data_IF_195230220401
#
_entry.id   IF_195230220401
#
_cell.length_a   1.000
_cell.length_b   1.000
_cell.length_c   1.000
_cell.angle_alpha   90.00
_cell.angle_beta   90.00
_cell.angle_gamma   90.00
#
_symmetry.space_group_name_H-M   'P 1'
#
loop_
_entity.id
_entity.type
_entity.pdbx_description
1 polymer ?
#
# COMPACT_ATOMS: atom_id res chain seq x y z
N UNK A 1 -13.07 -14.75 20.54
CA UNK A 1 -13.32 -13.11 20.40
C UNK A 1 -11.97 -12.84 19.22
N UNK A 2 -12.47 -11.82 18.36
CA UNK A 2 -11.35 -11.59 17.74
C UNK A 2 -10.48 -10.30 17.89
N UNK A 3 -8.92 -10.38 17.87
CA UNK A 3 -8.13 -9.29 18.33
C UNK A 3 -8.35 -8.13 17.29
N UNK A 4 -9.15 -8.02 16.37
CA UNK A 4 -9.60 -7.01 15.82
C UNK A 4 -10.48 -6.09 16.23
N UNK A 5 -11.17 -6.84 17.33
CA UNK A 5 -12.57 -6.09 17.78
C UNK A 5 -11.18 -4.79 19.38
N UNK A 6 -9.98 -5.16 19.28
CA UNK A 6 -9.24 -4.43 20.13
C UNK A 6 -8.85 -3.40 19.60
N UNK A 7 -8.72 -3.26 18.00
CA UNK A 7 -8.33 -2.55 17.19
C UNK A 7 -8.80 -0.39 17.46
N UNK A 8 -8.18 0.17 17.72
CA UNK A 8 -9.38 1.32 17.71
C UNK A 8 -9.89 1.94 16.81
N UNK A 9 -10.89 2.69 16.76
CA UNK A 9 -11.67 3.07 15.90
C UNK A 9 -11.16 3.96 15.02
N UNK A 10 -9.86 5.12 15.52
CA UNK A 10 -9.33 6.21 14.62
C UNK A 10 -8.60 4.89 13.80
N UNK A 11 -7.51 3.98 14.94
CA UNK A 11 -6.63 3.58 13.77
C UNK A 11 -7.12 2.45 12.40
N UNK A 12 -8.51 1.59 12.33
CA UNK A 12 -9.09 1.29 11.74
C UNK A 12 -9.89 2.07 10.58
N UNK A 13 -10.21 3.84 11.24
CA UNK A 13 -10.53 4.64 9.97
C UNK A 13 -9.74 4.96 9.08
N UNK A 14 -7.85 5.35 9.89
CA UNK A 14 -6.83 5.46 8.93
C UNK A 14 -6.33 4.50 8.12
N UNK A 15 -6.40 3.18 8.16
CA UNK A 15 -6.29 2.15 7.62
C UNK A 15 -6.92 2.34 6.09
N UNK A 16 -8.55 2.05 6.55
CA UNK A 16 -9.79 2.39 5.53
C UNK A 16 -9.52 3.76 4.31
N UNK A 17 -9.09 5.08 4.82
CA UNK A 17 -8.75 5.93 4.16
C UNK A 17 -7.65 5.96 3.52
N UNK A 18 -6.45 5.48 3.91
CA UNK A 18 -5.04 4.61 3.10
C UNK A 18 -5.60 4.23 1.97
N UNK A 19 -5.94 3.06 2.00
CA UNK A 19 -6.64 1.76 1.23
C UNK A 19 -7.61 2.60 0.17
N UNK A 20 -8.28 3.62 0.56
CA UNK A 20 -9.27 4.09 -0.65
C UNK A 20 -8.15 5.41 -1.39
N UNK A 21 -7.27 5.61 -0.81
CA UNK A 21 -5.99 6.85 -1.36
C UNK A 21 -5.46 5.75 -2.37
N UNK A 22 -4.88 4.31 -2.22
CA UNK A 22 -4.59 3.39 -3.51
C UNK A 22 -5.31 3.21 -4.27
N UNK A 23 -6.81 2.70 -4.07
CA UNK A 23 -8.00 2.31 -4.90
C UNK A 23 -7.95 3.50 -5.78
N UNK A 24 -8.03 4.69 -5.63
CA UNK A 24 -8.03 6.11 -6.29
C UNK A 24 -6.74 6.45 -7.53
N UNK A 25 -5.09 6.03 -6.65
CA UNK A 25 -4.34 5.90 -7.44
C UNK A 25 -4.63 4.97 -8.77
N UNK A 26 -4.86 3.58 -8.50
CA UNK A 26 -5.16 2.57 -9.21
C UNK A 26 -5.82 3.29 -10.54
N UNK A 27 -7.32 3.84 -10.02
CA UNK A 27 -8.18 4.41 -10.99
C UNK A 27 -7.85 5.45 -11.94
N UNK A 28 -6.53 6.47 -11.58
CA UNK A 28 -6.58 7.39 -12.12
C UNK A 28 -4.85 7.08 -13.21
N UNK A 29 -4.36 5.74 -12.90
CA UNK A 29 -3.72 5.06 -13.38
C UNK A 29 -4.36 4.34 -14.47
N UNK A 30 -5.86 4.48 -14.61
CA UNK A 30 -6.52 3.01 -15.58
C UNK A 30 -6.48 1.91 -15.39
N UNK A 31 -6.05 1.39 -14.12
CA UNK A 31 -6.04 0.16 -13.43
C UNK A 31 -7.07 -0.71 -12.62
N UNK A 32 -7.68 -1.31 -13.14
CA UNK A 32 -8.35 -2.04 -12.10
C UNK A 32 -8.08 -3.01 -10.87
N UNK A 33 -8.60 -3.05 -10.16
CA UNK A 33 -8.26 -3.70 -8.69
C UNK A 33 -8.28 -5.59 -9.20
N UNK A 34 -9.05 -6.12 -10.05
CA UNK A 34 -9.08 -7.36 -10.52
C UNK A 34 -7.93 -7.29 -11.40
N UNK A 35 -7.40 -6.41 -12.13
CA UNK A 35 -6.23 -6.78 -13.06
C UNK A 35 -4.75 -6.70 -12.02
N UNK A 36 -4.87 -6.05 -10.75
CA UNK A 36 -4.49 -5.57 -9.87
C UNK A 36 -3.61 -7.11 -9.35
N UNK A 37 -5.03 -7.05 -8.95
CA UNK A 37 -4.94 -8.65 -7.59
C UNK A 37 -4.14 -9.85 -8.94
N UNK A 38 -4.76 -10.24 -10.53
CA UNK A 38 -4.60 -10.63 -11.06
C UNK A 38 -2.90 -10.38 -11.73
N UNK A 39 -2.62 -9.46 -11.13
CA UNK A 39 -1.02 -9.16 -11.77
C UNK A 39 -0.14 -9.59 -10.34
N UNK A 40 -0.67 -9.30 -9.56
CA UNK A 40 0.16 -10.03 -8.10
C UNK A 40 0.13 -11.05 -8.25
N UNK A 41 -0.76 -12.21 -8.14
CA UNK A 41 -0.86 -13.33 -7.94
C UNK A 41 -0.22 -14.12 -9.23
N UNK A 42 0.15 -13.35 -10.21
CA UNK A 42 1.69 -13.99 -11.63
C UNK A 42 2.57 -13.72 -11.15
N UNK A 43 2.82 -13.37 -9.96
CA UNK A 43 4.42 -13.05 -9.42
C UNK A 43 4.43 -13.13 -8.01
N UNK A 44 5.01 -14.75 -7.89
CA UNK A 44 6.01 -14.73 -6.97
C UNK A 44 6.79 -14.72 -6.18
N UNK A 45 7.83 -13.71 -7.05
CA UNK A 45 9.13 -12.94 -6.71
C UNK A 45 8.84 -11.53 -5.84
N UNK A 46 7.61 -10.92 -5.57
CA UNK A 46 7.01 -9.93 -4.65
C UNK A 46 7.66 -8.36 -5.81
N UNK A 47 8.45 -8.74 -6.67
CA UNK A 47 8.73 -7.52 -7.42
C UNK A 47 7.57 -6.55 -7.91
N UNK A 48 6.68 -7.14 -8.44
CA UNK A 48 5.35 -6.51 -8.27
C UNK A 48 4.61 -5.96 -7.25
N UNK A 49 4.61 -6.45 -6.55
CA UNK A 49 4.50 -6.35 -4.65
C UNK A 49 5.15 -5.04 -4.27
N UNK A 50 6.25 -5.32 -4.55
CA UNK A 50 7.13 -4.20 -4.51
C UNK A 50 7.32 -2.77 -5.16
N UNK A 51 7.06 -3.27 -6.66
CA UNK A 51 6.95 -1.86 -7.46
C UNK A 51 5.40 -0.95 -7.28
N UNK A 52 4.39 -1.86 -6.94
CA UNK A 52 3.26 -1.08 -6.87
C UNK A 52 3.86 -0.11 -5.54
N UNK A 53 3.92 -0.88 -4.48
CA UNK A 53 4.67 0.24 -3.06
C UNK A 53 5.45 1.56 -3.11
N UNK A 54 6.35 1.39 -4.34
CA UNK A 54 7.60 2.02 -4.56
C UNK A 54 6.37 3.30 -5.25
N UNK A 55 5.53 3.16 -6.19
CA UNK A 55 4.82 3.80 -6.66
C UNK A 55 3.40 4.30 -6.19
N UNK A 56 3.10 3.74 -4.87
CA UNK A 56 2.17 4.17 -4.20
C UNK A 56 2.99 5.44 -3.22
N UNK A 57 4.38 5.11 -2.45
CA UNK A 57 5.21 6.46 -2.63
C UNK A 57 5.09 7.58 -3.05
N UNK A 58 5.14 7.45 -4.27
CA UNK A 58 5.44 8.36 -5.42
C UNK A 58 4.06 9.41 -5.54
N UNK A 59 2.88 8.30 -5.54
CA UNK A 59 2.17 8.55 -5.72
C UNK A 59 1.43 9.72 -4.85
N UNK A 60 1.97 9.16 -3.34
CA UNK A 60 1.78 9.86 -2.10
C UNK A 60 2.88 11.24 -1.93
N UNK A 61 3.57 11.45 -2.54
CA UNK A 61 4.39 12.38 -2.53
C UNK A 61 4.35 13.23 -3.32
N UNK A 62 3.81 12.80 -4.82
CA UNK A 62 3.56 13.79 -5.79
C UNK A 62 1.89 14.56 -5.82
N UNK A 63 1.32 13.75 -5.80
CA UNK A 63 -0.18 13.81 -5.75
C UNK A 63 -0.69 14.76 -5.12
N UNK A 64 -0.79 15.95 -4.97
CA UNK A 64 -1.35 16.69 -4.64
C UNK A 64 -3.18 16.26 -3.92
N UNK A 65 -3.28 15.65 -2.73
CA UNK A 65 -4.47 15.71 -2.13
C UNK A 65 -5.35 16.42 -2.67
N UNK A 66 -6.62 16.22 -2.55
CA UNK A 66 -7.78 17.69 -2.96
C UNK A 66 -7.88 18.60 -1.84
N UNK A 67 -6.86 18.79 -1.51
CA UNK A 67 -6.35 20.10 -0.79
C UNK A 67 -4.92 20.15 -0.40
N UNK A 68 -3.84 20.10 -1.51
CA UNK A 68 -2.10 20.26 -1.46
C UNK A 68 -1.82 18.88 -0.89
N UNK A 69 -0.07 19.14 -1.12
CA UNK A 69 0.36 17.78 -0.49
C UNK A 69 -0.15 17.15 0.98
N UNK A 70 -0.16 16.07 0.83
CA UNK A 70 -0.41 15.33 2.29
C UNK A 70 1.14 15.68 2.97
N UNK A 71 0.76 15.98 4.25
CA UNK A 71 1.81 15.85 5.36
C UNK A 71 2.25 14.96 5.58
N UNK A 72 3.82 14.92 5.76
CA UNK A 72 4.88 14.17 5.59
C UNK A 72 4.47 12.70 6.42
N UNK A 73 3.88 12.61 7.28
CA UNK A 73 3.64 11.83 8.83
C UNK A 73 2.52 10.95 7.76
N UNK A 74 1.07 11.83 7.52
CA UNK A 74 -0.23 11.34 7.00
C UNK A 74 0.83 10.24 5.65
N UNK A 75 1.57 10.94 4.67
CA UNK A 75 1.66 9.67 3.60
C UNK A 75 2.77 8.96 3.99
N UNK A 76 3.40 8.54 5.10
CA UNK A 76 4.29 7.93 5.56
C UNK A 76 3.42 7.01 6.39
N UNK A 77 2.38 7.28 7.11
CA UNK A 77 1.41 6.43 7.59
C UNK A 77 0.06 5.50 6.42
N UNK A 78 -0.28 6.14 5.52
CA UNK A 78 -0.78 5.92 4.28
C UNK A 78 -0.37 4.67 3.77
N UNK A 79 1.29 5.10 3.48
CA UNK A 79 2.02 4.18 3.06
C UNK A 79 1.96 2.46 3.85
N UNK A 80 2.16 2.56 5.15
CA UNK A 80 2.37 2.00 6.13
C UNK A 80 1.47 0.92 6.19
N UNK A 81 -0.07 1.78 6.49
CA UNK A 81 -1.43 1.38 6.22
C UNK A 81 -1.59 0.16 4.70
N UNK A 82 -1.14 0.86 3.73
CA UNK A 82 -1.69 -0.13 2.30
C UNK A 82 -0.12 -1.72 2.50
N UNK A 83 0.70 -0.65 2.63
CA UNK A 83 1.68 -2.16 2.81
C UNK A 83 1.26 -3.44 3.81
N UNK A 84 0.69 -2.97 5.28
CA UNK A 84 0.24 -4.40 5.78
C UNK A 84 -1.08 -4.65 5.87
N UNK A 85 -2.10 -4.13 4.71
CA UNK A 85 -2.87 -4.64 3.91
C UNK A 85 -2.89 -5.55 2.80
N UNK A 86 -1.56 -5.05 1.97
CA UNK A 86 -1.61 -5.38 0.62
C UNK A 86 -0.73 -7.17 1.44
N UNK A 87 0.37 -7.33 2.26
CA UNK A 87 0.51 -8.47 3.29
C UNK A 87 -0.34 -9.23 4.03
N UNK A 88 -1.50 -8.37 4.18
CA UNK A 88 -3.03 -9.40 4.82
C UNK A 88 -3.51 -9.84 3.73
N UNK A 89 -3.37 -9.39 2.16
CA UNK A 89 -4.00 -10.30 0.95
C UNK A 89 -2.79 -10.71 0.87
N UNK A 90 -1.79 -11.02 0.43
CA UNK A 90 -0.60 -11.55 -0.10
C UNK A 90 0.68 -11.85 0.96
N UNK A 91 -0.05 -13.08 1.84
CA UNK A 91 1.14 -13.29 3.42
C UNK A 91 2.16 -14.11 2.76
N UNK A 92 2.16 -15.10 1.45
CA UNK A 92 2.95 -15.53 1.03
C UNK A 92 4.15 -14.50 0.11
N UNK A 93 4.00 -13.49 -0.39
CA UNK A 93 4.76 -12.53 -0.97
C UNK A 93 5.40 -11.64 0.55
N UNK A 94 5.09 -11.29 1.53
CA UNK A 94 5.77 -10.86 2.49
C UNK A 94 7.23 -10.76 2.75
N UNK A 95 7.51 -11.88 3.06
CA UNK A 95 9.08 -11.60 2.99
C UNK A 95 10.26 -11.76 1.56
N UNK A 96 9.46 -12.20 0.72
CA UNK A 96 10.17 -11.67 -0.92
C UNK A 96 9.78 -10.51 -1.01
N UNK A 97 9.03 -9.41 -0.83
CA UNK A 97 8.79 -7.91 -0.80
C UNK A 97 9.82 -7.25 0.06
N UNK A 98 9.92 -7.68 1.31
CA UNK A 98 10.75 -6.90 1.73
C UNK A 98 11.57 -6.91 1.65
N UNK A 99 12.41 -8.01 1.21
CA UNK A 99 14.12 -8.31 0.71
C UNK A 99 14.31 -7.83 -0.18
N UNK A 100 13.27 -7.24 -1.24
CA UNK A 100 13.56 -6.34 -2.40
C UNK A 100 13.17 -4.73 -1.42
N UNK A 101 12.56 -4.55 -0.90
CA UNK A 101 12.28 -3.12 -0.42
C UNK A 101 13.60 -3.07 0.55
N UNK A 102 14.42 -3.66 1.51
CA UNK A 102 15.12 -3.41 1.87
C UNK A 102 16.58 -3.29 0.86
N UNK A 103 16.52 -4.24 0.34
CA UNK A 103 18.21 -3.56 -0.60
C UNK A 103 18.05 -2.73 -1.05
N UNK A 104 16.74 -2.01 -2.12
CA UNK A 104 16.73 -0.65 -2.43
C UNK A 104 16.88 0.16 -1.53
N UNK A 105 17.22 -0.11 0.20
CA UNK A 105 17.28 1.05 0.79
C UNK A 105 18.85 1.22 1.59
N UNK A 106 19.20 0.48 1.03
CA UNK A 106 20.69 0.53 1.46
C UNK A 106 21.80 1.38 0.11
N UNK A 107 22.37 2.52 1.03
CA UNK A 107 23.55 3.64 0.53
C UNK A 107 24.35 3.07 -1.21
#
# INVERSE_FOLDING_TARGET
MSLSAFVPTNTQKARTTAIAAFKRMLEEENVSMEFFQANILLDNSGKRLAATMDRFGFYLATNEGKKGKLARNTATSYHRNVKLWLFDQYPHLRVPTELILLSKARP
#
